data_IF_889603537569
#
_entry.id   IF_889603537569
#
_cell.length_a   1.000
_cell.length_b   1.000
_cell.length_c   1.000
_cell.angle_alpha   90.00
_cell.angle_beta   90.00
_cell.angle_gamma   90.00
#
_symmetry.space_group_name_H-M   'P 1'
#
loop_
_entity.id
_entity.type
_entity.pdbx_description
1 polymer ?
#
# COMPACT_ATOMS: atom_id res chain seq x y z
N UNK A 1 -20.14 -12.15 6.38
CA UNK A 1 -20.59 -12.24 5.11
C UNK A 1 -20.08 -11.73 3.69
N UNK A 2 -19.15 -12.48 4.26
CA UNK A 2 -17.73 -11.41 3.29
C UNK A 2 -17.55 -11.49 1.63
N UNK A 3 -18.31 -10.99 0.66
CA UNK A 3 -18.54 -11.36 -0.43
C UNK A 3 -17.69 -10.20 -1.87
N UNK A 4 -16.43 -10.44 -0.89
CA UNK A 4 -15.41 -9.20 -1.40
C UNK A 4 -14.02 -9.82 -2.55
N UNK A 5 -13.66 -10.97 -2.28
CA UNK A 5 -12.72 -11.79 -3.02
C UNK A 5 -12.98 -12.37 -4.61
N UNK A 6 -14.04 -13.10 -4.85
CA UNK A 6 -14.40 -13.90 -5.54
C UNK A 6 -14.68 -12.98 -6.61
N UNK A 7 -14.94 -11.55 -7.20
CA UNK A 7 -15.70 -11.18 -8.32
C UNK A 7 -14.32 -10.63 -8.88
N UNK A 8 -12.90 -10.49 -8.63
CA UNK A 8 -11.82 -10.38 -9.24
C UNK A 8 -10.81 -11.17 -9.57
N UNK A 9 -11.06 -11.87 -9.43
CA UNK A 9 -10.31 -13.69 -9.58
C UNK A 9 -9.85 -13.47 -11.09
N UNK A 10 -10.62 -12.91 -12.38
CA UNK A 10 -10.22 -13.19 -13.32
C UNK A 10 -9.32 -11.82 -14.24
N UNK A 11 -9.67 -10.94 -13.11
CA UNK A 11 -8.35 -9.64 -13.41
C UNK A 11 -7.14 -10.15 -14.16
N UNK A 12 -6.56 -10.96 -13.12
CA UNK A 12 -5.22 -11.28 -13.55
C UNK A 12 -4.92 -12.07 -14.51
N UNK A 13 -6.05 -12.61 -15.17
CA UNK A 13 -5.91 -13.43 -16.59
C UNK A 13 -6.24 -12.59 -17.72
N UNK A 14 -6.69 -11.59 -17.31
CA UNK A 14 -7.16 -10.49 -18.49
C UNK A 14 -6.15 -9.58 -18.39
N UNK A 15 -5.42 -9.32 -18.14
CA UNK A 15 -4.09 -8.32 -18.17
C UNK A 15 -2.72 -8.85 -18.71
N UNK A 16 -2.18 -8.00 -19.50
CA UNK A 16 -0.42 -7.95 -20.11
C UNK A 16 0.20 -7.60 -18.45
N UNK A 17 -0.12 -7.46 -17.30
CA UNK A 17 0.76 -7.07 -16.03
C UNK A 17 1.59 -8.41 -15.89
N UNK A 18 2.70 -7.52 -15.47
CA UNK A 18 3.88 -8.88 -14.46
C UNK A 18 2.88 -9.87 -13.59
N UNK A 19 2.17 -8.76 -12.79
CA UNK A 19 1.97 -9.28 -11.63
C UNK A 19 0.43 -8.39 -11.40
N UNK A 20 -0.37 -8.80 -10.57
CA UNK A 20 -1.42 -8.09 -9.92
C UNK A 20 -2.16 -8.34 -8.79
N UNK A 21 -1.52 -7.35 -8.00
CA UNK A 21 -1.83 -7.44 -6.55
C UNK A 21 -3.09 -6.80 -6.41
N UNK A 22 -4.01 -7.43 -5.40
CA UNK A 22 -5.17 -7.08 -4.99
C UNK A 22 -5.46 -7.18 -3.30
N UNK A 23 -5.91 -5.96 -3.04
CA UNK A 23 -6.19 -5.79 -1.17
C UNK A 23 -7.66 -4.85 -1.68
N UNK A 24 -8.49 -5.66 -1.28
CA UNK A 24 -10.06 -5.02 -0.78
C UNK A 24 -10.60 -4.22 -2.16
N UNK A 25 -10.62 -3.60 -2.21
CA UNK A 25 -10.31 -2.22 -3.51
C UNK A 25 -8.82 -1.69 -4.31
N UNK A 26 -8.02 -1.72 -3.19
CA UNK A 26 -6.89 -1.31 -3.85
C UNK A 26 -6.35 -2.16 -4.88
N UNK A 27 -6.19 -1.91 -5.91
CA UNK A 27 -5.26 -2.74 -7.18
C UNK A 27 -3.94 -2.11 -7.49
N UNK A 28 -2.73 -2.94 -7.62
CA UNK A 28 -1.70 -2.23 -8.10
C UNK A 28 -1.52 -3.27 -9.03
N UNK A 29 -0.64 -2.76 -10.40
CA UNK A 29 -0.60 -3.89 -11.44
C UNK A 29 1.56 -3.44 -11.58
N UNK A 30 2.13 -4.97 -11.59
CA UNK A 30 3.53 -4.67 -11.50
C UNK A 30 3.95 -5.16 -13.11
N UNK A 31 5.41 -4.26 -13.72
CA UNK A 31 5.20 -3.75 -14.99
C UNK A 31 7.01 -3.87 -15.22
N UNK A 32 7.14 -5.20 -16.09
CA UNK A 32 8.62 -5.74 -16.04
C UNK A 32 8.65 -5.10 -17.76
N UNK A 33 9.95 -4.54 -17.89
CA UNK A 33 10.43 -3.95 -19.05
C UNK A 33 11.70 -3.56 -19.10
N UNK A 34 12.70 -3.83 -19.84
CA UNK A 34 14.11 -3.56 -20.50
C UNK A 34 14.13 -2.24 -20.78
N UNK A 35 13.56 -1.75 -21.37
CA UNK A 35 13.59 -0.29 -22.13
C UNK A 35 12.36 0.58 -22.12
N UNK A 36 12.77 1.68 -22.15
CA UNK A 36 12.23 2.94 -21.20
C UNK A 36 10.91 2.86 -21.88
N UNK A 37 11.14 2.84 -23.30
CA UNK A 37 9.64 2.82 -24.23
C UNK A 37 8.61 1.63 -24.26
N UNK A 38 9.47 0.78 -24.05
CA UNK A 38 8.68 -0.98 -24.06
C UNK A 38 7.69 -0.55 -22.52
N UNK A 39 8.46 0.16 -21.47
CA UNK A 39 7.90 0.10 -19.93
C UNK A 39 6.79 1.55 -20.34
N UNK A 40 6.80 2.89 -20.97
CA UNK A 40 5.85 3.29 -20.73
C UNK A 40 4.54 2.57 -21.95
N UNK A 41 4.89 2.39 -23.06
CA UNK A 41 4.08 1.26 -23.71
C UNK A 41 3.15 0.45 -22.94
N UNK A 42 3.55 -0.65 -22.57
CA UNK A 42 3.68 -1.41 -21.84
C UNK A 42 2.31 -1.46 -20.66
N UNK A 43 2.95 0.07 -19.82
CA UNK A 43 2.19 0.79 -18.72
C UNK A 43 0.63 0.77 -18.94
N UNK A 44 0.61 1.92 -20.30
CA UNK A 44 -0.30 2.27 -21.15
C UNK A 44 -1.50 1.37 -21.29
N UNK A 45 -0.86 -0.14 -22.02
CA UNK A 45 -1.60 -0.94 -22.72
C UNK A 45 -2.18 -2.08 -21.39
N UNK A 46 -1.58 -2.49 -20.57
CA UNK A 46 -2.20 -2.59 -18.82
C UNK A 46 -3.14 -1.81 -18.42
N UNK A 47 -3.11 -0.23 -18.21
CA UNK A 47 -3.85 0.36 -18.01
C UNK A 47 -5.06 0.63 -18.50
N UNK A 48 -4.91 0.43 -20.12
CA UNK A 48 -6.18 0.45 -21.02
C UNK A 48 -7.02 -1.18 -20.72
N UNK A 49 -5.93 -1.82 -20.66
CA UNK A 49 -6.93 -3.11 -20.25
C UNK A 49 -7.54 -3.23 -19.06
N UNK A 50 -7.00 -2.59 -17.94
CA UNK A 50 -7.62 -2.72 -16.74
C UNK A 50 -9.12 -2.07 -16.68
N UNK A 51 -9.18 -1.11 -17.36
CA UNK A 51 -10.41 -0.07 -17.71
C UNK A 51 -11.54 -0.59 -18.65
N UNK A 52 -11.31 -1.16 -19.10
CA UNK A 52 -11.96 -1.85 -20.14
C UNK A 52 -12.55 -3.32 -19.32
N UNK A 53 -12.32 -3.82 -18.32
CA UNK A 53 -12.13 -5.01 -17.15
C UNK A 53 -13.21 -4.52 -15.95
N UNK A 54 -12.43 -3.12 -15.79
CA UNK A 54 -13.68 -2.38 -15.06
C UNK A 54 -14.62 -2.21 -15.38
N UNK A 55 -14.67 -1.72 -16.37
CA UNK A 55 -16.17 -1.11 -17.09
C UNK A 55 -16.72 -2.63 -17.26
N UNK A 56 -16.06 -3.40 -18.10
CA UNK A 56 -17.37 -4.80 -18.17
C UNK A 56 -17.63 -5.31 -16.78
N UNK A 57 -17.43 -4.80 -16.08
CA UNK A 57 -17.62 -5.28 -14.68
C UNK A 57 -18.37 -4.60 -13.87
N UNK A 58 -18.78 -3.32 -14.46
CA UNK A 58 -19.30 -1.95 -13.67
C UNK A 58 -18.98 -1.73 -12.86
N UNK A 59 -17.25 -1.57 -12.47
CA UNK A 59 -16.79 -0.86 -11.74
C UNK A 59 -15.65 0.13 -12.67
N UNK A 60 -15.47 1.17 -12.08
CA UNK A 60 -14.99 2.56 -11.95
C UNK A 60 -13.46 2.43 -11.37
N UNK A 61 -12.42 2.80 -11.98
CA UNK A 61 -11.27 3.09 -11.94
C UNK A 61 -11.28 4.49 -11.31
N UNK A 62 -10.62 5.08 -10.37
CA UNK A 62 -10.34 5.65 -9.91
C UNK A 62 -9.05 7.10 -10.54
N UNK A 63 -9.06 7.91 -11.30
CA UNK A 63 -7.49 8.35 -11.78
C UNK A 63 -6.93 9.50 -11.11
N UNK A 64 -7.65 9.65 -9.78
CA UNK A 64 -7.37 10.92 -9.12
C UNK A 64 -6.66 9.90 -8.18
N UNK A 65 -7.00 8.77 -7.79
CA UNK A 65 -6.22 7.76 -6.74
C UNK A 65 -5.17 6.96 -7.65
N UNK A 66 -5.12 6.94 -8.94
CA UNK A 66 -4.54 5.98 -9.65
C UNK A 66 -3.04 6.49 -9.23
N UNK A 67 -2.17 5.70 -8.67
CA UNK A 67 -0.33 6.47 -9.00
C UNK A 67 0.17 5.50 -9.76
N UNK A 68 1.37 6.23 -9.92
CA UNK A 68 2.92 6.00 -10.55
C UNK A 68 3.72 5.66 -9.83
N UNK A 69 4.99 4.62 -9.73
CA UNK A 69 6.10 4.02 -9.33
C UNK A 69 6.76 4.07 -10.65
N UNK A 70 8.13 4.66 -10.88
CA UNK A 70 8.98 4.27 -12.08
C UNK A 70 10.37 3.76 -10.58
N UNK A 71 10.19 2.46 -10.66
CA UNK A 71 11.94 1.90 -10.14
C UNK A 71 12.87 2.60 -11.32
N UNK A 72 13.89 3.63 -10.57
CA UNK A 72 14.87 3.84 -11.78
C UNK A 72 16.14 3.81 -10.73
N UNK A 73 16.96 2.90 -11.00
CA UNK A 73 18.21 2.49 -10.10
C UNK A 73 19.07 3.74 -10.27
N UNK A 74 19.23 3.96 -11.50
CA UNK A 74 20.86 4.85 -12.32
C UNK A 74 20.60 6.10 -12.99
N UNK A 75 19.87 6.94 -12.03
CA UNK A 75 19.58 8.17 -12.22
C UNK A 75 19.37 9.50 -10.88
N UNK A 76 20.07 10.79 -11.34
CA UNK A 76 20.22 11.58 -10.38
C UNK A 76 18.53 12.59 -10.49
N UNK A 77 17.54 11.97 -10.91
CA UNK A 77 15.99 12.41 -11.10
C UNK A 77 15.38 12.47 -9.57
N UNK A 78 14.71 13.42 -9.70
CA UNK A 78 13.85 13.54 -8.09
C UNK A 78 13.13 12.15 -7.51
N UNK A 79 13.30 11.82 -6.58
CA UNK A 79 12.85 10.41 -5.93
C UNK A 79 11.53 10.89 -6.21
N UNK A 80 10.17 9.84 -6.38
CA UNK A 80 8.93 9.92 -6.16
C UNK A 80 8.31 8.95 -5.17
N UNK A 81 7.80 9.39 -4.27
CA UNK A 81 7.81 8.43 -3.03
C UNK A 81 5.72 8.12 -3.25
N UNK A 82 5.33 6.98 -2.89
CA UNK A 82 3.82 7.17 -3.17
C UNK A 82 3.82 6.17 -1.67
N UNK A 83 2.59 6.47 -1.15
CA UNK A 83 1.86 5.59 -0.48
C UNK A 83 1.17 4.43 -1.00
N UNK A 84 1.57 2.98 -0.54
CA UNK A 84 0.97 2.26 -0.92
C UNK A 84 0.34 1.40 0.33
N UNK A 85 -0.89 0.80 0.70
CA UNK A 85 -1.34 0.68 2.30
C UNK A 85 -0.84 0.51 3.40
N UNK A 86 -0.25 2.19 3.67
CA UNK A 86 0.31 2.85 4.65
C UNK A 86 1.81 2.36 4.27
N UNK A 87 2.46 1.78 3.70
CA UNK A 87 3.83 2.01 3.24
C UNK A 87 4.51 2.84 2.40
N UNK A 88 5.59 3.69 2.77
CA UNK A 88 5.72 4.86 2.03
C UNK A 88 7.04 4.56 0.99
N UNK A 89 6.66 4.37 -0.02
CA UNK A 89 7.95 3.50 -1.21
C UNK A 89 8.09 4.56 -2.37
N UNK A 90 9.43 4.34 -1.99
CA UNK A 90 10.35 5.39 -3.27
C UNK A 90 10.82 5.12 -4.13
N UNK A 91 11.31 5.42 -5.40
CA UNK A 91 11.65 5.35 -6.97
C UNK A 91 12.65 4.56 -6.57
N UNK A 92 13.39 4.62 -5.78
CA UNK A 92 14.99 4.78 -5.66
C UNK A 92 15.04 3.26 -4.20
N UNK A 93 14.07 3.14 -3.56
CA UNK A 93 14.21 2.08 -2.56
C UNK A 93 14.52 2.67 -1.20
N UNK A 94 14.99 3.75 -1.25
CA UNK A 94 15.35 4.07 0.02
C UNK A 94 14.82 4.00 1.21
N UNK A 95 13.51 3.33 1.51
CA UNK A 95 12.99 4.08 2.22
C UNK A 95 12.95 5.04 3.06
N UNK A 96 13.34 6.19 2.78
CA UNK A 96 13.86 6.89 4.23
C UNK A 96 12.46 7.93 4.62
N UNK A 97 11.69 8.11 3.78
CA UNK A 97 10.57 8.77 4.31
C UNK A 97 9.60 7.70 5.11
N UNK A 98 9.70 6.11 4.46
CA UNK A 98 8.92 5.51 5.61
C UNK A 98 9.36 5.05 7.44
N UNK A 99 10.71 5.07 6.93
CA UNK A 99 11.36 5.01 8.52
C UNK A 99 11.30 6.37 9.39
N UNK A 100 11.21 7.42 8.85
CA UNK A 100 10.41 8.53 9.16
C UNK A 100 9.68 8.41 9.94
N UNK A 101 8.44 8.41 9.05
CA UNK A 101 7.19 8.17 9.83
C UNK A 101 7.13 7.23 10.65
N UNK A 102 7.53 6.11 10.50
CA UNK A 102 7.77 5.03 11.24
C UNK A 102 8.16 5.02 12.81
N UNK A 103 9.50 5.78 12.74
CA UNK A 103 10.82 6.10 13.74
C UNK A 103 9.63 7.32 14.55
N UNK A 104 8.44 8.61 13.58
CA UNK A 104 7.96 9.44 14.46
C UNK A 104 7.08 8.75 15.49
N UNK A 105 5.83 7.73 15.23
CA UNK A 105 5.29 7.04 15.16
C UNK A 105 5.64 6.22 16.26
N UNK A 106 6.80 5.95 16.60
CA UNK A 106 7.12 5.06 17.28
C UNK A 106 7.48 5.75 18.56
N UNK A 107 8.40 6.97 18.14
CA UNK A 107 8.43 7.73 19.48
C UNK A 107 7.48 8.86 20.21
N UNK A 108 6.12 8.93 19.48
CA UNK A 108 5.17 8.96 19.74
C UNK A 108 4.30 8.62 20.90
N UNK A 109 4.16 6.45 20.44
CA UNK A 109 3.77 5.53 21.32
C UNK A 109 4.58 5.52 22.43
N UNK A 110 6.23 5.29 22.37
CA UNK A 110 7.28 5.35 23.51
C UNK A 110 6.83 6.57 24.61
N UNK A 111 6.32 7.94 23.95
CA UNK A 111 6.45 9.08 24.74
C UNK A 111 4.84 8.75 25.43
N UNK A 112 3.63 8.45 25.27
CA UNK A 112 2.81 8.12 25.44
C UNK A 112 2.74 7.21 26.65
N UNK A 113 3.48 5.79 26.19
CA UNK A 113 3.71 5.26 27.28
C UNK A 113 4.41 5.43 28.60
N UNK A 114 5.61 6.35 28.45
CA UNK A 114 6.28 6.72 29.42
C UNK A 114 5.77 7.63 30.16
N UNK A 115 4.53 8.56 29.49
CA UNK A 115 3.79 9.48 30.56
C UNK A 115 2.52 8.85 31.16
N UNK A 116 2.34 7.65 30.63
CA UNK A 116 1.07 7.00 31.13
C UNK A 116 1.47 6.10 32.34
N UNK A 117 3.29 5.79 32.69
CA UNK A 117 3.50 5.16 33.60
C UNK A 117 3.62 5.92 34.69
N UNK A 118 4.45 7.47 34.25
CA UNK A 118 4.35 7.89 35.01
C UNK A 118 3.23 8.82 36.04
N UNK A 119 1.99 8.57 35.48
CA UNK A 119 0.78 9.10 36.27
C UNK A 119 -0.49 8.24 36.72
N UNK A 120 0.24 7.03 36.14
CA UNK A 120 -0.81 5.52 36.97
C UNK A 120 -0.14 3.92 37.16
N UNK A 121 -0.69 3.16 37.17
CA UNK A 121 -0.64 2.31 37.78
C UNK A 121 -0.05 1.12 36.50
N UNK A 122 0.91 0.65 36.73
CA UNK A 122 1.14 -0.94 36.18
C UNK A 122 0.48 -1.21 35.00
N UNK A 123 -0.54 -1.68 35.58
CA UNK A 123 -1.75 -2.12 34.75
C UNK A 123 -2.43 -1.09 33.61
N UNK A 124 -2.60 0.19 33.53
CA UNK A 124 -2.56 1.12 32.19
C UNK A 124 -1.41 1.25 31.55
N UNK A 125 -0.44 1.29 31.95
CA UNK A 125 0.98 1.50 30.77
C UNK A 125 0.87 0.11 30.28
N UNK A 126 0.16 -0.90 31.15
CA UNK A 126 0.92 -2.42 30.41
C UNK A 126 -0.43 -2.58 28.95
N UNK A 127 -2.19 -2.27 29.64
CA UNK A 127 -3.14 -2.23 28.81
C UNK A 127 -2.28 -1.26 27.47
N UNK A 128 -1.83 0.28 27.59
CA UNK A 128 -2.01 1.06 26.32
C UNK A 128 -0.40 0.31 25.61
N UNK A 129 0.18 -0.17 25.93
CA UNK A 129 1.41 -1.14 25.43
C UNK A 129 0.50 -2.55 24.06
N UNK A 130 -0.49 -2.88 25.08
CA UNK A 130 -1.17 -4.01 24.38
C UNK A 130 -2.14 -3.16 22.73
N UNK A 131 -2.95 -2.33 23.34
CA UNK A 131 -3.48 -0.76 22.74
C UNK A 131 -2.70 -0.93 21.22
N UNK A 132 -1.32 -0.40 21.71
CA UNK A 132 -0.91 0.09 20.41
C UNK A 132 -0.28 -1.24 19.55
N UNK A 133 0.09 -1.85 20.30
CA UNK A 133 0.70 -3.19 19.13
C UNK A 133 -0.88 -4.30 18.49
N UNK A 134 -2.11 -4.10 19.41
CA UNK A 134 -3.23 -4.57 19.01
C UNK A 134 -4.34 -3.64 18.10
N UNK A 135 -4.27 -2.15 18.38
CA UNK A 135 -5.06 -1.59 17.29
C UNK A 135 -4.55 -1.83 15.70
N UNK A 136 -3.64 -2.21 15.81
CA UNK A 136 -2.95 -2.57 14.42
C UNK A 136 -3.05 -4.36 14.27
N UNK A 137 -2.80 -4.93 14.95
CA UNK A 137 -4.06 -6.00 15.03
C UNK A 137 -5.57 -6.55 14.42
N UNK A 138 -5.75 -5.42 15.06
CA UNK A 138 -7.23 -5.43 15.08
C UNK A 138 -8.03 -4.85 13.97
N UNK A 139 -6.98 -3.92 12.93
CA UNK A 139 -7.26 -3.68 11.60
C UNK A 139 -7.36 -5.07 10.64
N UNK A 140 -5.99 -5.45 11.30
CA UNK A 140 -6.11 -7.29 10.38
C UNK A 140 -6.99 -8.40 10.81
N UNK A 141 -7.58 -7.89 12.18
CA UNK A 141 -8.89 -9.27 12.25
C UNK A 141 -9.63 -8.37 12.07
N UNK A 142 -10.23 -7.53 11.45
CA UNK A 142 -11.51 -6.69 11.33
C UNK A 142 -11.69 -7.05 9.55
N UNK A 143 -10.32 -7.70 9.09
CA UNK A 143 -10.71 -7.89 7.64
C UNK A 143 -10.31 -9.15 7.87
N UNK A 144 -10.55 -10.08 8.64
CA UNK A 144 -11.05 -11.47 9.14
C UNK A 144 -12.31 -11.70 9.42
N UNK A 145 -13.59 -10.93 9.37
CA UNK A 145 -15.13 -11.69 9.65
C UNK A 145 -15.83 -10.86 8.15
#
# INVERSE_FOLDING_TARGET
>A
MTKHPVYVNDLEVNLSADQVCLYADDTSFVIKETSREGKSTKAETVMREAERWFAANKLKMNPNKTQHLDFIMNRREDSTNIKILGLHVDSRLTWAAHIDDLAGRLSAAIYSIRRIKSVSTYQAARLTFTVFGESRASLLTKLRD
#
